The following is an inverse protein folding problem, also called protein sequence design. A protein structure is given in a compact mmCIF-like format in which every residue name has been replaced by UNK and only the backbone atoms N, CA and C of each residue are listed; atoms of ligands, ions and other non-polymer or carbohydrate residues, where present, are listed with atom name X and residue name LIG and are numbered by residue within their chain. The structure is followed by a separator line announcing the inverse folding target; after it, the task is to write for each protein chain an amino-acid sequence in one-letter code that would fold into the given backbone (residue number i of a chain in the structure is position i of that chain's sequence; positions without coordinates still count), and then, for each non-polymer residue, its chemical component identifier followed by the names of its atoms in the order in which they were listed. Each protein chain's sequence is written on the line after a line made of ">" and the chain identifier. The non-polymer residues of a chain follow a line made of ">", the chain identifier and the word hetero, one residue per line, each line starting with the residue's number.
data_IF_099387336963
#
_entry.id   IF_099387336963
#
_cell.length_a   1.000
_cell.length_b   1.000
_cell.length_c   1.000
_cell.angle_alpha   90.00
_cell.angle_beta   90.00
_cell.angle_gamma   90.00
#
_symmetry.space_group_name_H-M   'P 1'
#
loop_
_entity.id
_entity.type
_entity.pdbx_description
1 polymer ?
#
# COMPACT_ATOMS: atom_id res chain seq x y z
N UNK A 1 -5.13 -32.70 17.09
CA UNK A 1 -5.62 -33.37 18.39
C UNK A 1 -6.36 -32.78 19.37
N UNK A 2 -7.00 -33.14 19.62
CA UNK A 2 -8.11 -31.52 21.08
C UNK A 2 -7.56 -31.98 22.44
N UNK A 3 -7.25 -30.38 22.54
CA UNK A 3 -7.39 -30.22 24.09
C UNK A 3 -8.19 -31.29 25.22
N UNK A 4 -8.85 -32.20 24.96
CA UNK A 4 -9.26 -33.21 25.78
C UNK A 4 -9.08 -34.26 26.08
N UNK A 5 -8.47 -35.12 24.52
CA UNK A 5 -7.41 -36.39 24.82
C UNK A 5 -6.09 -36.21 24.83
N UNK A 6 -5.48 -35.06 25.82
CA UNK A 6 -4.38 -35.03 25.65
C UNK A 6 -3.58 -36.35 26.49
N UNK A 7 -2.46 -36.71 26.15
CA UNK A 7 -1.45 -37.36 26.65
C UNK A 7 -1.32 -36.56 28.22
N UNK A 8 -0.53 -35.47 28.07
CA UNK A 8 -1.19 -34.49 29.66
C UNK A 8 -1.80 -34.55 30.46
N UNK A 9 -3.31 -34.15 29.72
CA UNK A 9 -4.47 -34.34 30.56
C UNK A 9 -4.58 -35.95 30.91
N UNK A 10 -4.39 -37.12 30.45
CA UNK A 10 -4.59 -38.49 30.81
C UNK A 10 -3.62 -38.86 32.04
N UNK A 11 -2.44 -38.00 32.04
CA UNK A 11 -1.15 -38.13 32.96
C UNK A 11 -1.34 -37.22 34.46
N UNK A 12 -2.59 -36.22 34.33
CA UNK A 12 -2.87 -35.99 35.52
C UNK A 12 -3.84 -36.31 35.87
N UNK A 13 -5.37 -36.61 35.08
CA UNK A 13 -5.92 -38.08 35.96
C UNK A 13 -5.75 -38.70 36.46
N UNK A 14 -4.59 -39.63 35.99
CA UNK A 14 -4.10 -41.10 36.23
C UNK A 14 -2.90 -40.70 37.67
N UNK A 15 -2.31 -39.81 37.49
CA UNK A 15 -0.86 -39.69 38.50
C UNK A 15 -1.66 -39.04 39.60
N UNK A 16 -1.73 -37.34 39.22
CA UNK A 16 -2.37 -36.61 40.40
C UNK A 16 -3.56 -36.79 41.04
N UNK A 17 -4.73 -37.36 40.19
CA UNK A 17 -6.21 -37.50 40.71
C UNK A 17 -6.50 -39.04 41.63
N UNK A 18 -5.44 -39.91 41.30
CA UNK A 18 -5.50 -41.18 42.05
C UNK A 18 -4.47 -41.45 43.13
N UNK A 19 -3.27 -40.54 43.13
CA UNK A 19 -2.55 -40.61 43.88
C UNK A 19 -3.05 -40.62 45.73
N UNK A 20 -2.69 -41.74 46.32
CA UNK A 20 -2.58 -41.26 48.19
C UNK A 20 -2.56 -40.05 48.88
N UNK A 21 -3.02 -39.68 49.53
CA UNK A 21 -2.74 -37.92 50.52
C UNK A 21 -1.20 -38.23 50.67
N UNK A 22 -0.78 -39.33 51.05
CA UNK A 22 0.84 -39.08 51.82
C UNK A 22 1.72 -38.86 50.71
N UNK A 23 1.60 -39.42 49.23
CA UNK A 23 2.60 -39.28 47.93
C UNK A 23 1.96 -37.88 47.17
N UNK A 24 0.72 -37.31 47.42
CA UNK A 24 -0.02 -36.28 46.30
C UNK A 24 1.02 -35.34 45.96
N UNK A 25 2.06 -34.79 46.94
CA UNK A 25 2.96 -33.61 46.83
C UNK A 25 4.31 -33.51 46.15
N UNK A 26 4.77 -35.54 46.35
CA UNK A 26 5.93 -36.06 45.33
C UNK A 26 5.18 -35.66 43.90
N UNK A 27 4.28 -36.42 43.72
CA UNK A 27 3.78 -36.74 42.47
C UNK A 27 3.07 -35.57 41.47
N UNK A 28 2.75 -34.44 42.07
CA UNK A 28 2.64 -33.10 41.81
C UNK A 28 3.28 -32.27 41.43
N UNK A 29 4.86 -32.57 41.95
CA UNK A 29 5.87 -32.08 41.85
C UNK A 29 6.47 -32.62 40.62
N UNK A 30 6.48 -34.03 40.13
CA UNK A 30 7.37 -34.39 39.14
C UNK A 30 5.95 -34.45 37.56
N UNK A 31 4.91 -33.94 38.32
CA UNK A 31 3.58 -33.73 36.85
C UNK A 31 4.36 -31.91 36.47
N UNK A 32 4.32 -31.28 37.67
CA UNK A 32 5.35 -30.12 36.65
C UNK A 32 5.99 -29.81 36.45
N UNK A 33 7.24 -30.60 36.39
CA UNK A 33 8.43 -30.73 36.22
C UNK A 33 8.55 -31.36 34.85
N UNK A 34 7.69 -32.21 34.97
CA UNK A 34 6.88 -32.88 33.24
C UNK A 34 6.39 -31.72 32.56
N UNK A 35 5.51 -30.71 33.10
CA UNK A 35 4.94 -30.20 32.07
C UNK A 35 5.53 -28.98 31.68
N UNK A 36 6.22 -28.60 32.61
CA UNK A 36 7.58 -27.56 31.99
C UNK A 36 8.20 -27.56 31.14
N UNK A 37 9.15 -28.85 31.43
CA UNK A 37 9.66 -29.41 30.53
C UNK A 37 9.14 -29.66 28.69
N UNK A 38 8.04 -30.23 28.73
CA UNK A 38 7.24 -30.31 27.61
C UNK A 38 6.92 -28.66 26.92
N UNK A 39 6.48 -27.94 27.93
CA UNK A 39 6.27 -26.29 27.08
C UNK A 39 7.51 -26.05 26.60
N UNK A 40 8.26 -26.19 27.33
CA UNK A 40 9.27 -25.36 26.80
C UNK A 40 10.14 -25.77 25.78
N UNK A 41 9.53 -27.16 25.31
CA UNK A 41 10.42 -28.09 23.96
C UNK A 41 9.63 -27.49 22.78
N UNK A 42 8.41 -27.31 23.10
CA UNK A 42 7.22 -27.02 22.06
C UNK A 42 7.51 -25.48 21.87
N UNK A 43 7.84 -24.61 22.59
CA UNK A 43 8.14 -23.13 22.62
C UNK A 43 9.46 -23.12 21.81
N UNK A 44 10.78 -24.20 21.67
CA UNK A 44 11.79 -24.17 21.02
C UNK A 44 11.74 -24.67 19.49
N UNK A 45 10.57 -24.97 19.81
CA UNK A 45 10.24 -26.14 18.44
C UNK A 45 9.24 -25.26 17.52
N UNK A 46 7.89 -24.38 17.63
CA UNK A 46 7.41 -23.19 17.57
C UNK A 46 8.50 -22.58 16.21
N UNK A 47 9.17 -21.86 16.68
CA UNK A 47 9.85 -21.10 15.23
C UNK A 47 9.95 -21.39 14.64
N UNK A 48 11.00 -22.67 14.26
CA UNK A 48 11.06 -23.43 13.08
C UNK A 48 9.80 -23.73 12.41
N UNK A 49 9.08 -24.32 12.73
CA UNK A 49 7.63 -24.66 12.30
C UNK A 49 6.73 -23.26 11.87
N UNK A 50 6.59 -21.95 12.42
CA UNK A 50 6.17 -21.12 12.50
C UNK A 50 7.01 -20.13 10.75
N UNK A 51 8.33 -20.88 10.70
CA UNK A 51 9.14 -19.90 9.67
C UNK A 51 8.88 -21.01 8.47
N UNK A 52 8.67 -22.34 8.21
CA UNK A 52 8.10 -22.74 7.54
C UNK A 52 6.31 -22.94 7.02
N UNK A 53 5.19 -22.86 8.07
CA UNK A 53 4.28 -22.40 7.88
C UNK A 53 3.68 -20.87 7.72
N UNK A 54 4.32 -19.98 7.53
CA UNK A 54 3.99 -18.70 6.51
C UNK A 54 3.48 -18.91 5.19
N UNK A 55 1.77 -18.42 5.35
CA UNK A 55 1.14 -19.29 4.12
C UNK A 55 2.01 -18.51 2.86
N UNK A 56 1.84 -18.96 1.95
CA UNK A 56 1.86 -18.67 0.44
C UNK A 56 0.46 -18.28 0.00
N UNK A 57 0.39 -17.37 -0.38
CA UNK A 57 -0.55 -16.62 -1.05
C UNK A 57 -1.60 -15.81 0.69
N UNK A 58 -1.97 -14.46 -0.17
CA UNK A 58 -3.13 -13.43 -0.09
C UNK A 58 -3.43 -13.59 1.41
N UNK A 59 -3.50 -12.01 1.58
CA UNK A 59 -4.25 -11.42 2.13
C UNK A 59 -4.05 -9.59 2.55
N UNK A 60 -4.90 -9.61 1.92
CA UNK A 60 -4.94 -7.83 1.90
C UNK A 60 -4.73 -7.54 3.34
N UNK A 61 -4.25 -6.39 3.84
CA UNK A 61 -4.78 -5.30 4.76
C UNK A 61 -3.31 -4.13 4.71
N UNK A 62 -3.97 -3.36 4.33
CA UNK A 62 -3.25 -1.81 4.04
C UNK A 62 -2.88 -1.40 5.72
N UNK A 63 -1.95 -1.25 6.15
CA UNK A 63 -1.25 -0.50 6.86
C UNK A 63 0.31 -0.34 6.87
N UNK A 64 0.61 1.07 6.91
CA UNK A 64 2.06 2.26 6.67
C UNK A 64 2.96 1.26 7.95
N UNK A 65 3.91 0.49 7.78
CA UNK A 65 4.61 -0.10 8.38
C UNK A 65 5.86 -1.32 7.84
N UNK A 66 6.94 -0.30 7.47
CA UNK A 66 8.11 -1.58 7.34
C UNK A 66 8.15 -2.75 6.66
N UNK A 67 8.41 -2.89 5.60
CA UNK A 67 8.96 -4.00 4.43
C UNK A 67 9.12 -5.06 4.89
N UNK A 68 8.54 -6.01 5.24
CA UNK A 68 9.24 -7.16 5.49
C UNK A 68 8.08 -8.42 5.20
N UNK A 69 7.83 -8.72 3.97
CA UNK A 69 7.26 -9.85 3.35
C UNK A 69 7.85 -10.17 1.91
N UNK A 70 8.82 -10.24 1.64
CA UNK A 70 8.97 -10.66 0.10
C UNK A 70 9.72 -11.70 0.18
N UNK A 71 8.95 -13.22 -0.16
CA UNK A 71 9.74 -14.31 0.13
C UNK A 71 10.62 -14.94 -0.65
N UNK A 72 11.50 -15.07 -0.39
CA UNK A 72 12.60 -15.37 -1.18
C UNK A 72 13.14 -15.74 -2.24
N UNK A 73 12.17 -14.61 -3.02
CA UNK A 73 12.20 -14.67 -4.63
C UNK A 73 12.65 -12.82 -5.18
N UNK A 74 13.96 -12.66 -5.38
CA UNK A 74 13.76 -11.77 -6.19
C UNK A 74 12.97 -11.50 -7.09
N UNK A 75 12.15 -9.94 -6.60
CA UNK A 75 11.75 -9.06 -7.60
C UNK A 75 12.53 -8.52 -8.66
N UNK A 76 11.45 -8.64 -10.10
CA UNK A 76 11.95 -8.10 -11.13
C UNK A 76 11.84 -6.91 -11.29
N UNK A 77 12.25 -5.67 -10.78
CA UNK A 77 12.51 -4.27 -10.68
C UNK A 77 12.19 -3.87 -11.71
N UNK A 78 12.71 -4.46 -13.23
CA UNK A 78 12.22 -3.81 -14.45
C UNK A 78 10.74 -3.61 -14.92
N UNK A 79 10.10 -4.51 -14.17
CA UNK A 79 8.91 -4.79 -14.63
C UNK A 79 8.11 -3.69 -14.79
N UNK A 80 6.85 -3.43 -15.74
CA UNK A 80 6.30 -1.97 -15.94
C UNK A 80 5.22 -2.81 -14.70
N UNK A 81 4.86 -1.89 -13.47
CA UNK A 81 4.03 -1.61 -12.49
C UNK A 81 2.50 -1.29 -13.50
N UNK A 82 1.76 -1.40 -12.62
CA UNK A 82 0.69 -0.94 -13.16
C UNK A 82 0.36 0.73 -13.06
N UNK A 83 0.57 0.95 -14.22
CA UNK A 83 0.51 2.90 -14.41
C UNK A 83 -0.90 3.40 -14.93
N UNK A 84 -0.94 4.58 -14.20
CA UNK A 84 -2.14 5.02 -14.66
C UNK A 84 -1.57 6.09 -15.68
N UNK A 85 -2.44 6.23 -17.39
CA UNK A 85 -1.67 7.36 -18.24
C UNK A 85 -1.56 8.32 -17.92
N UNK A 86 -0.71 9.83 -17.83
CA UNK A 86 -0.42 10.82 -17.84
C UNK A 86 -1.39 11.04 -19.27
N UNK A 87 -2.18 12.40 -18.77
CA UNK A 87 -2.61 12.77 -20.04
C UNK A 87 -1.52 14.13 -20.74
N UNK A 88 -2.05 14.33 -22.08
CA UNK A 88 -1.07 15.27 -22.36
C UNK A 88 -1.86 16.48 -23.00
N UNK A 89 -0.89 17.73 -22.82
CA UNK A 89 -1.47 19.02 -23.25
C UNK A 89 -1.73 19.02 -24.84
N UNK A 90 -2.90 19.78 -25.00
CA UNK A 90 -3.07 20.07 -26.20
C UNK A 90 -2.38 20.97 -27.57
N UNK A 91 -2.12 20.41 -28.66
CA UNK A 91 -1.16 20.98 -29.37
C UNK A 91 -1.66 22.30 -29.70
N UNK A 92 -2.48 22.65 -29.43
CA UNK A 92 -2.42 24.49 -29.78
C UNK A 92 -2.06 25.30 -28.72
N UNK A 93 -2.49 24.63 -27.62
CA UNK A 93 -2.09 25.07 -26.14
C UNK A 93 -0.59 25.29 -26.02
N UNK A 94 -0.21 24.35 -26.40
CA UNK A 94 1.80 24.04 -26.19
C UNK A 94 2.21 24.92 -26.99
N UNK A 95 1.25 25.02 -28.62
CA UNK A 95 2.46 26.12 -29.24
C UNK A 95 2.33 27.30 -28.77
N UNK A 96 1.05 27.65 -28.61
CA UNK A 96 0.47 29.05 -27.65
C UNK A 96 1.59 29.31 -26.34
N UNK A 97 1.63 28.72 -26.04
CA UNK A 97 2.89 29.09 -24.49
C UNK A 97 4.02 29.07 -25.02
N UNK A 98 4.36 28.16 -26.44
CA UNK A 98 5.71 28.21 -26.59
C UNK A 98 6.24 29.75 -27.53
N UNK A 99 5.09 30.35 -27.89
CA UNK A 99 4.88 31.80 -28.73
C UNK A 99 4.97 32.71 -27.06
N UNK A 100 3.97 32.69 -26.27
CA UNK A 100 4.34 33.38 -25.40
C UNK A 100 5.45 33.59 -24.53
N UNK A 101 5.64 32.33 -24.35
CA UNK A 101 7.56 32.75 -23.93
C UNK A 101 8.08 32.99 -24.60
N UNK A 102 8.69 33.23 -26.06
CA UNK A 102 8.95 33.96 -26.08
C UNK A 102 8.99 35.27 -26.15
N UNK A 103 8.03 36.06 -26.37
CA UNK A 103 8.14 37.42 -26.02
C UNK A 103 7.65 37.69 -24.68
N UNK A 104 7.28 37.03 -23.74
CA UNK A 104 7.54 37.10 -22.44
C UNK A 104 9.25 37.75 -22.30
N UNK A 105 10.47 36.76 -22.58
CA UNK A 105 11.17 36.76 -22.15
C UNK A 105 12.04 38.19 -23.51
N UNK A 106 11.33 38.91 -23.97
CA UNK A 106 11.56 40.00 -24.83
C UNK A 106 11.02 41.22 -24.16
N UNK A 107 10.38 40.84 -22.79
CA UNK A 107 9.43 41.61 -21.58
C UNK A 107 8.21 42.23 -21.85
N UNK A 108 7.45 41.69 -23.21
CA UNK A 108 6.02 41.89 -23.52
C UNK A 108 5.48 41.26 -22.23
N UNK A 109 4.63 42.22 -22.23
CA UNK A 109 2.87 41.58 -20.69
C UNK A 109 1.98 40.96 -21.83
N UNK A 110 1.16 39.91 -21.31
CA UNK A 110 0.28 39.01 -21.76
C UNK A 110 -0.96 39.55 -20.95
N UNK A 111 -1.76 40.35 -22.48
CA UNK A 111 -3.28 40.31 -21.58
C UNK A 111 -4.56 39.60 -22.22
N UNK A 112 -5.38 39.38 -21.90
CA UNK A 112 -6.55 38.70 -22.50
C UNK A 112 -7.79 39.46 -22.60
N UNK A 113 -8.85 39.41 -23.94
CA UNK A 113 -9.93 40.22 -24.07
C UNK A 113 -11.10 39.13 -24.20
N UNK A 114 -12.25 40.05 -24.42
CA UNK A 114 -13.56 38.84 -24.40
C UNK A 114 -13.51 38.25 -25.74
N UNK A 115 -14.17 37.36 -25.56
CA UNK A 115 -14.05 36.19 -27.07
C UNK A 115 -15.44 37.30 -28.27
N UNK A 116 -16.12 38.13 -27.37
CA UNK A 116 -17.15 38.69 -28.07
C UNK A 116 -16.96 39.96 -27.90
N UNK A 117 -16.76 41.05 -29.11
CA UNK A 117 -16.09 42.35 -28.96
C UNK A 117 -17.76 43.49 -29.74
N UNK A 118 -17.22 44.14 -29.27
CA UNK A 118 -18.05 45.43 -30.26
C UNK A 118 -17.15 45.70 -32.04
N UNK A 119 -18.36 46.32 -32.32
CA UNK A 119 -17.97 46.96 -34.02
C UNK A 119 -16.72 47.81 -33.61
N UNK A 120 -17.08 48.55 -32.60
CA UNK A 120 -16.12 49.84 -32.57
C UNK A 120 -14.74 49.34 -32.24
N UNK A 121 -14.02 48.48 -31.36
CA UNK A 121 -12.61 47.72 -30.94
C UNK A 121 -12.28 46.47 -32.02
N UNK A 122 -13.17 46.14 -32.96
CA UNK A 122 -12.73 45.17 -33.55
C UNK A 122 -12.73 45.62 -35.40
N UNK A 123 -13.22 46.78 -35.39
CA UNK A 123 -12.89 47.61 -36.84
C UNK A 123 -12.92 48.95 -36.59
N UNK A 124 -13.51 49.66 -36.36
CA UNK A 124 -13.31 51.19 -36.60
C UNK A 124 -12.43 51.94 -35.81
N UNK A 125 -11.84 51.53 -34.53
CA UNK A 125 -10.65 51.62 -34.32
C UNK A 125 -9.71 51.51 -34.77
N UNK A 126 -9.92 50.01 -35.38
CA UNK A 126 -8.44 49.62 -36.37
C UNK A 126 -8.47 50.10 -38.01
N UNK A 127 -8.83 51.33 -37.68
CA UNK A 127 -9.15 52.16 -39.54
C UNK A 127 -9.91 51.30 -40.24
N UNK A 128 -10.72 50.81 -39.88
CA UNK A 128 -11.98 49.80 -41.08
C UNK A 128 -13.55 50.55 -40.93
N UNK A 129 -13.37 51.62 -42.42
CA UNK A 129 -14.93 51.98 -42.21
C UNK A 129 -15.74 50.71 -42.55
N UNK A 130 -17.21 51.56 -42.47
CA UNK A 130 -17.97 50.54 -42.59
C UNK A 130 -18.78 49.69 -43.67
N UNK A 131 -18.04 50.33 -45.05
CA UNK A 131 -17.89 49.92 -46.41
C UNK A 131 -16.50 49.06 -46.43
N UNK A 132 -15.75 48.59 -45.61
CA UNK A 132 -14.56 48.07 -45.79
C UNK A 132 -14.44 46.68 -46.10
N UNK A 133 -14.13 46.31 -47.50
CA UNK A 133 -14.32 44.75 -47.67
C UNK A 133 -13.77 44.25 -47.10
N UNK A 134 -12.85 43.96 -45.82
CA UNK A 134 -12.06 43.41 -44.60
C UNK A 134 -13.42 43.21 -43.37
N UNK A 135 -14.74 43.77 -43.40
CA UNK A 135 -15.78 43.53 -43.12
C UNK A 135 -17.06 42.59 -43.21
N UNK A 136 -17.13 42.19 -44.53
CA UNK A 136 -17.91 41.06 -45.40
C UNK A 136 -16.90 39.77 -45.21
#
# INVERSE_FOLDING_TARGET
>A
MARKNGVLTQINDLWLRAAPKDGKRDVGQRVNALKTTVEEYVQKSRPSVSATAMPRGVSAKAEVGVVKAYGERPIDITLPGIRRPLGAEHPIIKTMNEMVSVFRNLGYSIEEGPEIETDYYNFESLNFPPNHPARD
#
